data_IF_906939837173
#
_entry.id   IF_906939837173
#
_cell.length_a   1.000
_cell.length_b   1.000
_cell.length_c   1.000
_cell.angle_alpha   90.00
_cell.angle_beta   90.00
_cell.angle_gamma   90.00
#
_symmetry.space_group_name_H-M   'P 1'
#
loop_
_entity.id
_entity.type
_entity.pdbx_description
1 polymer ?
#
# COMPACT_ATOMS: atom_id res chain seq x y z
N UNK A 1 -36.69 -1.09 2.22
CA UNK A 1 -35.39 -0.96 2.12
C UNK A 1 -34.82 -1.06 1.03
N UNK A 2 -33.80 -0.13 0.39
CA UNK A 2 -34.01 0.53 -0.67
C UNK A 2 -32.95 -0.49 -1.75
N UNK A 3 -33.29 -0.92 -3.13
CA UNK A 3 -31.88 -1.72 -3.70
C UNK A 3 -30.62 -0.99 -4.05
N UNK A 4 -30.52 0.20 -4.00
CA UNK A 4 -29.47 1.07 -3.78
C UNK A 4 -28.88 1.08 -2.23
N UNK A 5 -29.33 0.83 -1.44
CA UNK A 5 -28.90 0.87 0.17
C UNK A 5 -28.36 -0.30 0.43
N UNK A 6 -28.41 -1.80 -0.45
CA UNK A 6 -28.27 -2.74 -0.14
C UNK A 6 -26.87 -3.17 -0.95
N UNK A 7 -26.91 -2.51 -2.42
CA UNK A 7 -25.80 -2.50 -3.34
C UNK A 7 -24.73 -1.86 -2.73
N UNK A 8 -25.18 -0.73 -2.16
CA UNK A 8 -24.30 0.02 -1.47
C UNK A 8 -23.43 -0.64 -0.34
N UNK A 9 -24.35 -1.47 0.54
CA UNK A 9 -23.47 -2.03 2.02
C UNK A 9 -22.42 -3.52 1.66
N UNK A 10 -23.08 -4.05 0.64
CA UNK A 10 -22.62 -4.83 -0.35
C UNK A 10 -20.96 -4.46 -0.64
N UNK A 11 -21.06 -3.36 -1.72
CA UNK A 11 -20.01 -3.16 -2.00
C UNK A 11 -18.98 -2.63 -0.70
N UNK A 12 -19.10 -1.30 -0.16
CA UNK A 12 -18.70 -1.37 0.96
C UNK A 12 -18.00 -2.64 1.72
N UNK A 13 -18.89 -3.40 1.71
CA UNK A 13 -18.28 -4.56 2.48
C UNK A 13 -17.30 -5.55 1.72
N UNK A 14 -17.51 -5.91 0.82
CA UNK A 14 -16.77 -6.21 -0.25
C UNK A 14 -15.04 -5.30 -0.48
N UNK A 15 -14.76 -4.13 -0.32
CA UNK A 15 -13.93 -2.93 0.07
C UNK A 15 -13.48 -3.20 1.78
N UNK A 16 -13.98 -3.28 2.26
CA UNK A 16 -13.15 -3.22 3.75
C UNK A 16 -12.89 -4.56 3.68
N UNK A 17 -13.37 -5.65 3.51
CA UNK A 17 -12.81 -6.73 2.77
C UNK A 17 -11.38 -7.08 2.37
N UNK A 18 -10.78 -6.26 1.22
CA UNK A 18 -9.87 -6.46 0.72
C UNK A 18 -8.84 -5.02 0.73
N UNK A 19 -8.83 -4.13 1.64
CA UNK A 19 -7.91 -3.18 2.14
C UNK A 19 -7.66 -4.24 3.63
N UNK A 20 -8.64 -4.50 4.21
CA UNK A 20 -8.15 -5.59 5.20
C UNK A 20 -7.52 -6.91 5.29
N UNK A 21 -7.38 -7.27 3.75
CA UNK A 21 -6.90 -8.25 3.53
C UNK A 21 -5.11 -8.40 3.18
N UNK A 22 -5.21 -7.06 1.93
CA UNK A 22 -3.93 -6.25 1.61
C UNK A 22 -2.93 -6.11 2.80
N UNK A 23 -3.73 -5.20 3.52
CA UNK A 23 -3.09 -4.45 4.75
C UNK A 23 -2.76 -5.87 6.08
N UNK A 24 -3.20 -6.99 6.15
CA UNK A 24 -2.80 -8.46 6.70
C UNK A 24 -2.00 -8.78 6.21
N UNK A 25 -1.90 -8.86 5.05
CA UNK A 25 -0.51 -9.83 4.23
C UNK A 25 0.60 -8.73 4.59
N UNK A 26 0.72 -7.61 4.48
CA UNK A 26 1.79 -6.66 4.82
C UNK A 26 1.82 -6.81 5.87
N UNK A 27 1.56 -6.73 6.68
CA UNK A 27 1.82 -7.10 8.34
C UNK A 27 2.19 -8.52 8.62
N UNK A 28 1.37 -9.25 8.73
CA UNK A 28 1.75 -10.86 8.30
C UNK A 28 3.02 -11.18 7.79
N UNK A 29 3.66 -10.60 6.51
CA UNK A 29 4.68 -10.48 5.90
C UNK A 29 6.01 -10.13 6.72
N UNK A 30 5.54 -8.29 7.19
CA UNK A 30 6.61 -7.80 8.31
C UNK A 30 6.87 -8.82 9.68
N UNK A 31 5.70 -9.65 10.22
CA UNK A 31 6.12 -10.02 11.48
C UNK A 31 6.62 -11.24 11.37
N UNK A 32 6.18 -12.08 9.77
CA UNK A 32 7.11 -13.19 9.39
C UNK A 32 8.72 -12.98 9.29
N UNK A 33 9.10 -11.94 8.67
CA UNK A 33 10.39 -11.17 8.42
C UNK A 33 11.22 -10.74 9.80
N UNK A 34 10.72 -9.92 10.55
CA UNK A 34 10.89 -9.78 11.80
C UNK A 34 11.04 -11.47 13.18
N UNK A 35 10.21 -12.25 13.06
CA UNK A 35 10.67 -13.46 13.46
C UNK A 35 11.21 -14.35 12.88
N UNK A 36 11.81 -14.50 11.76
CA UNK A 36 12.65 -14.88 10.95
C UNK A 36 14.12 -14.41 11.43
N UNK A 37 14.27 -13.05 11.91
CA UNK A 37 15.35 -12.66 11.87
C UNK A 37 15.52 -13.03 13.97
N UNK A 38 14.65 -12.55 14.13
CA UNK A 38 14.91 -13.14 15.58
C UNK A 38 15.53 -14.47 15.97
N UNK A 39 14.98 -15.89 15.34
CA UNK A 39 14.72 -16.71 15.39
C UNK A 39 16.77 -17.08 14.97
N UNK A 40 16.83 -16.34 13.65
CA UNK A 40 18.33 -16.50 13.22
C UNK A 40 19.43 -15.94 13.67
N UNK A 41 19.30 -14.70 14.80
CA UNK A 41 19.67 -14.02 16.01
C UNK A 41 19.64 -14.68 17.00
N UNK A 42 18.52 -15.41 17.26
CA UNK A 42 18.94 -16.37 19.05
C UNK A 42 19.44 -17.74 18.72
N UNK A 43 19.25 -18.64 17.00
CA UNK A 43 19.95 -19.97 16.54
C UNK A 43 21.10 -19.38 16.07
N UNK A 44 21.52 -18.77 15.44
CA UNK A 44 22.86 -18.95 14.48
C UNK A 44 23.92 -17.80 15.78
N UNK A 45 23.75 -16.82 16.21
CA UNK A 45 24.22 -15.45 16.31
C UNK A 45 24.32 -15.64 17.82
N UNK A 46 23.81 -16.39 18.67
CA UNK A 46 23.79 -16.03 20.09
C UNK A 46 23.40 -14.44 20.62
N UNK A 47 22.62 -13.54 20.17
CA UNK A 47 22.64 -12.22 19.79
C UNK A 47 21.42 -11.92 20.75
N UNK A 48 21.25 -10.77 21.74
CA UNK A 48 20.20 -10.51 22.53
C UNK A 48 18.99 -9.58 21.16
N UNK A 49 17.91 -10.27 21.27
CA UNK A 49 16.78 -9.35 20.01
C UNK A 49 15.93 -8.38 20.71
N UNK A 50 16.75 -7.16 21.45
CA UNK A 50 16.00 -5.89 22.00
C UNK A 50 15.31 -5.39 21.10
N UNK A 51 15.83 -5.13 20.15
CA UNK A 51 15.41 -3.74 18.70
C UNK A 51 13.90 -4.94 17.78
N UNK A 52 14.57 -5.64 17.32
CA UNK A 52 13.36 -6.98 17.22
C UNK A 52 12.38 -6.77 18.03
N UNK A 53 12.13 -7.12 19.40
CA UNK A 53 11.09 -7.03 20.35
C UNK A 53 10.00 -5.75 20.24
N UNK A 54 11.05 -4.72 20.36
CA UNK A 54 10.20 -3.39 19.97
C UNK A 54 9.69 -3.03 18.83
N UNK A 55 10.43 -3.98 17.52
CA UNK A 55 9.59 -3.70 16.25
C UNK A 55 8.30 -4.40 16.22
N UNK A 56 8.53 -5.76 16.87
CA UNK A 56 7.34 -6.54 17.15
C UNK A 56 5.78 -5.86 16.94
N UNK A 57 6.47 -5.11 18.65
CA UNK A 57 5.48 -4.08 19.05
C UNK A 57 4.86 -2.67 18.42
N UNK A 58 6.29 -2.04 17.94
CA UNK A 58 5.64 -0.46 16.84
C UNK A 58 4.89 -1.47 15.37
N UNK A 59 5.27 -1.78 15.05
CA UNK A 59 4.63 -2.31 13.85
C UNK A 59 3.20 -2.34 14.00
N UNK A 60 2.39 -2.85 14.87
CA UNK A 60 1.13 -2.44 14.74
C UNK A 60 0.54 -1.24 15.05
N UNK A 61 0.93 -0.19 16.02
CA UNK A 61 1.04 1.24 16.06
C UNK A 61 0.94 1.69 15.16
N UNK A 62 2.14 1.55 14.12
CA UNK A 62 2.75 2.45 13.12
C UNK A 62 1.53 2.16 12.39
N UNK A 63 1.22 0.56 12.22
CA UNK A 63 0.11 0.97 11.00
C UNK A 63 -1.24 1.16 11.68
N UNK A 64 -1.65 0.96 12.80
CA UNK A 64 -3.07 1.81 13.44
C UNK A 64 -2.76 2.96 13.25
N UNK A 65 -1.69 3.63 13.28
CA UNK A 65 -1.77 5.45 13.15
C UNK A 65 -2.10 5.84 11.95
N UNK A 66 -1.30 4.76 10.74
CA UNK A 66 -1.23 5.04 9.55
C UNK A 66 -2.93 4.74 8.52
N UNK A 67 -3.58 3.65 8.92
CA UNK A 67 -4.91 3.62 8.57
C UNK A 67 -5.75 5.29 8.92
N UNK A 68 -5.66 4.94 10.28
CA UNK A 68 -6.19 6.49 10.60
C UNK A 68 -6.13 7.61 10.00
N UNK A 69 -4.75 7.72 10.03
CA UNK A 69 -4.52 9.11 9.04
C UNK A 69 -4.52 9.07 7.17
N UNK A 70 -4.57 7.52 6.58
CA UNK A 70 -4.99 7.70 5.16
C UNK A 70 -6.74 6.93 4.76
N UNK A 71 -7.44 7.30 6.32
CA UNK A 71 -8.41 6.96 5.47
C UNK A 71 -9.17 7.62 4.63
N UNK A 72 -8.49 9.27 4.65
CA UNK A 72 -9.54 9.77 3.52
C UNK A 72 -9.05 9.40 2.05
N UNK A 73 -9.70 8.79 1.35
CA UNK A 73 -9.53 8.44 0.24
C UNK A 73 -9.36 9.49 -1.39
N UNK A 74 -8.11 9.94 -0.95
CA UNK A 74 -7.64 10.92 -1.88
C UNK A 74 -6.67 10.23 -3.14
N UNK A 75 -7.25 10.52 -4.55
CA UNK A 75 -6.34 10.58 -5.23
C UNK A 75 -5.04 10.20 -5.25
N UNK A 76 -4.36 8.93 -5.31
CA UNK A 76 -2.98 9.29 -5.56
C UNK A 76 -2.74 9.93 -6.84
N UNK A 77 -1.45 10.90 -6.28
CA UNK A 77 -0.87 11.65 -6.76
C UNK A 77 0.60 10.71 -7.48
N UNK A 78 0.85 11.64 -8.41
CA UNK A 78 2.14 10.99 -9.51
C UNK A 78 3.02 11.85 -8.42
N UNK A 79 4.44 12.02 -8.66
CA UNK A 79 5.67 12.25 -8.79
C UNK A 79 5.53 14.01 -8.93
N UNK A 80 4.79 14.63 -9.26
CA UNK A 80 4.73 15.92 -9.81
C UNK A 80 3.93 16.37 -9.10
N UNK A 81 2.77 15.47 -8.27
CA UNK A 81 1.73 16.06 -7.78
C UNK A 81 0.27 16.42 -8.43
N UNK A 82 0.48 15.37 -9.33
CA UNK A 82 -0.77 15.54 -10.17
C UNK A 82 -1.77 14.06 -10.08
N UNK A 83 -3.16 14.28 -10.04
CA UNK A 83 -4.04 13.01 -10.04
C UNK A 83 -3.58 12.31 -11.05
N UNK A 84 -3.00 10.74 -10.44
CA UNK A 84 -3.42 9.50 -11.20
C UNK A 84 -4.51 9.20 -12.08
N UNK A 85 -4.31 8.87 -13.67
CA UNK A 85 -5.69 8.74 -13.80
C UNK A 85 -6.75 7.24 -13.03
N UNK A 86 -7.63 7.70 -13.37
CA UNK A 86 -8.64 6.74 -12.29
C UNK A 86 -9.76 5.58 -13.43
N UNK A 87 -9.40 6.59 -14.70
CA UNK A 87 -10.05 5.63 -16.23
C UNK A 87 -10.01 4.13 -15.82
N UNK A 88 -10.27 3.58 -16.75
CA UNK A 88 -10.06 1.89 -17.11
C UNK A 88 -9.64 1.60 -18.29
N UNK A 89 -9.23 2.66 -18.88
CA UNK A 89 -8.64 2.55 -20.43
C UNK A 89 -7.05 1.95 -20.63
N UNK A 90 -6.64 1.34 -21.50
CA UNK A 90 -5.25 0.70 -21.37
C UNK A 90 -4.17 1.80 -21.55
N UNK A 91 -4.75 2.97 -22.13
CA UNK A 91 -3.64 4.10 -21.49
C UNK A 91 -3.09 4.30 -20.16
N UNK A 92 -4.81 4.58 -19.39
CA UNK A 92 -4.79 4.61 -17.88
C UNK A 92 -3.89 4.04 -17.18
N UNK A 93 -4.14 2.78 -17.40
CA UNK A 93 -3.81 1.66 -16.93
C UNK A 93 -1.88 1.72 -17.50
N UNK A 94 -1.51 1.90 -18.03
CA UNK A 94 0.01 1.89 -18.85
C UNK A 94 0.76 3.25 -17.99
N UNK A 95 -0.58 4.49 -18.02
CA UNK A 95 0.24 5.24 -17.28
C UNK A 95 0.72 5.20 -15.63
N UNK A 96 -0.37 4.29 -14.91
CA UNK A 96 -0.65 3.75 -13.71
C UNK A 96 0.84 3.01 -13.79
N UNK A 97 0.75 1.98 -13.99
CA UNK A 97 2.10 0.42 -14.15
C UNK A 97 3.42 1.59 -14.23
N UNK A 98 3.43 2.16 -15.10
CA UNK A 98 4.75 3.25 -15.39
C UNK A 98 5.02 3.83 -13.95
N UNK A 99 3.93 4.84 -13.25
CA UNK A 99 3.90 5.09 -12.18
C UNK A 99 4.40 3.74 -11.00
N UNK A 100 4.27 3.38 -10.76
CA UNK A 100 3.97 2.01 -9.59
C UNK A 100 5.61 1.48 -10.24
N UNK A 101 5.77 1.14 -11.43
CA UNK A 101 7.64 0.55 -11.86
C UNK A 101 8.76 1.39 -11.30
N UNK A 102 8.25 2.99 -11.68
CA UNK A 102 9.27 3.94 -11.20
C UNK A 102 8.87 4.32 -9.38
N UNK A 103 8.26 3.95 -9.06
CA UNK A 103 8.18 4.84 -7.74
C UNK A 103 9.30 2.92 -6.91
N UNK A 104 8.40 1.83 -6.93
CA UNK A 104 9.00 0.85 -6.69
C UNK A 104 10.48 0.96 -6.58
N UNK A 105 11.11 1.39 -8.19
CA UNK A 105 12.26 1.40 -8.30
C UNK A 105 13.23 2.31 -7.33
N UNK A 106 12.81 3.72 -7.41
CA UNK A 106 13.13 4.64 -6.43
C UNK A 106 13.09 4.18 -5.01
N UNK A 107 12.48 3.22 -4.55
CA UNK A 107 12.17 2.61 -3.04
C UNK A 107 13.02 1.49 -2.77
N UNK A 108 13.37 0.63 -4.17
CA UNK A 108 14.53 -0.39 -3.76
C UNK A 108 15.82 0.54 -4.16
N UNK A 109 15.83 1.63 -5.06
CA UNK A 109 17.20 2.28 -5.13
C UNK A 109 17.60 2.45 -3.65
N UNK A 110 17.04 3.62 -2.92
CA UNK A 110 17.13 4.00 -1.56
C UNK A 110 17.08 2.91 -0.37
N UNK A 111 16.78 1.82 -0.62
CA UNK A 111 17.24 0.48 0.25
C UNK A 111 18.09 0.18 0.30
N UNK A 112 18.66 -0.43 -1.20
CA UNK A 112 19.97 -1.00 -1.08
C UNK A 112 20.93 0.38 -1.12
N UNK A 113 21.40 1.70 -1.09
CA UNK A 113 21.79 2.46 -0.46
C UNK A 113 22.00 2.85 0.58
N UNK A 114 20.27 2.36 1.69
CA UNK A 114 20.97 2.10 3.18
C UNK A 114 21.34 1.61 4.16
N UNK A 115 21.11 0.24 3.10
CA UNK A 115 22.00 -1.09 3.21
C UNK A 115 23.39 -1.05 3.00
N UNK A 116 24.07 -0.70 2.00
CA UNK A 116 25.14 -1.09 1.58
C UNK A 116 25.96 0.53 2.49
N UNK A 117 25.41 1.59 3.26
CA UNK A 117 25.45 2.34 3.72
C UNK A 117 25.86 1.41 5.45
N UNK A 118 24.83 1.00 5.80
CA UNK A 118 24.88 -0.25 7.27
C UNK A 118 25.55 -0.98 7.16
N UNK A 119 26.45 -1.80 6.12
CA UNK A 119 27.80 -2.36 5.92
C UNK A 119 28.83 -1.86 6.23
N UNK A 120 28.84 -0.35 5.63
CA UNK A 120 30.19 0.48 5.53
C UNK A 120 30.39 1.05 6.75
N UNK A 121 29.38 1.35 7.83
CA UNK A 121 29.65 1.92 9.24
C UNK A 121 29.54 0.84 10.52
N UNK A 122 29.86 0.15 9.84
CA UNK A 122 30.50 -1.05 10.97
C UNK A 122 30.10 -1.28 12.15
N UNK A 123 28.58 -1.81 12.27
CA UNK A 123 28.74 -3.03 13.59
C UNK A 123 28.16 -4.19 13.10
N UNK A 124 28.28 -4.92 11.97
CA UNK A 124 27.72 -6.19 11.30
C UNK A 124 28.93 -6.92 11.02
N UNK A 125 30.21 -6.45 11.24
CA UNK A 125 31.27 -7.08 11.01
C UNK A 125 32.13 -8.44 11.71
N UNK A 126 31.54 -8.83 13.06
CA UNK A 126 31.26 -10.03 12.74
C UNK A 126 30.66 -10.92 11.97
N UNK A 127 29.83 -10.63 11.94
CA UNK A 127 28.76 -11.63 11.21
C UNK A 127 28.95 -11.90 9.54
N UNK A 128 29.03 -10.53 8.90
CA UNK A 128 29.88 -10.37 7.53
C UNK A 128 30.98 -11.31 7.55
N UNK A 129 31.48 -11.56 8.51
CA UNK A 129 32.97 -12.56 7.93
C UNK A 129 32.71 -13.78 7.98
N UNK A 130 31.96 -14.43 8.57
CA UNK A 130 30.97 -15.77 8.68
C UNK A 130 30.35 -16.17 7.65
N UNK A 131 29.72 -15.01 7.08
CA UNK A 131 28.75 -15.27 5.31
C UNK A 131 29.69 -15.23 4.66
N UNK A 132 30.75 -14.68 4.53
CA UNK A 132 31.47 -14.38 3.47
C UNK A 132 32.27 -15.65 3.40
N UNK A 133 32.97 -16.30 4.63
CA UNK A 133 34.10 -17.55 4.88
C UNK A 133 32.63 -18.54 4.12
N UNK A 134 31.62 -18.57 4.51
CA UNK A 134 30.53 -19.86 4.30
C UNK A 134 30.49 -19.98 2.69
N UNK A 135 30.54 -18.57 1.85
CA UNK A 135 30.09 -18.67 0.32
C UNK A 135 30.80 -18.32 -0.13
N UNK A 136 31.93 -17.80 0.01
CA UNK A 136 32.70 -17.63 -0.96
C UNK A 136 34.57 -18.19 -0.36
N UNK A 137 34.51 -18.79 0.75
CA UNK A 137 35.80 -19.78 0.91
C UNK A 137 37.49 -18.96 0.94
N UNK A 138 36.67 -17.25 1.03
CA UNK A 138 37.74 -16.51 1.47
C UNK A 138 37.05 -15.03 1.44
N UNK A 139 38.43 -14.67 2.35
CA UNK A 139 38.04 -12.95 3.23
C UNK A 139 37.99 -12.11 2.19
N UNK A 140 36.39 -11.47 2.24
CA UNK A 140 35.62 -10.74 1.14
C UNK A 140 36.13 -9.29 1.56
N UNK A 141 36.45 -7.98 1.28
CA UNK A 141 36.11 -6.89 2.32
C UNK A 141 34.83 -6.80 2.35
N UNK A 142 34.29 -5.96 3.02
CA UNK A 142 33.10 -6.01 3.78
C UNK A 142 32.11 -4.59 3.04
N UNK A 143 33.04 -3.93 2.08
CA UNK A 143 32.52 -3.07 1.68
C UNK A 143 31.77 -3.89 0.16
N UNK A 144 32.99 -4.40 -0.26
CA UNK A 144 32.59 -5.64 -1.46
C UNK A 144 31.55 -6.69 -1.52
N UNK A 145 31.35 -7.14 -0.26
CA UNK A 145 30.55 -7.89 0.65
C UNK A 145 28.94 -6.82 0.47
N UNK A 146 28.71 -6.18 1.16
CA UNK A 146 28.02 -5.28 1.20
C UNK A 146 27.35 -4.18 -0.29
N UNK A 147 28.31 -4.51 -1.02
CA UNK A 147 27.63 -4.26 -2.69
C UNK A 147 27.43 -5.12 -3.04
N UNK A 148 27.41 -6.74 -3.26
CA UNK A 148 26.91 -7.59 -3.70
C UNK A 148 25.42 -8.09 -2.66
N UNK A 149 25.58 -7.83 -1.74
CA UNK A 149 24.37 -8.11 -0.90
C UNK A 149 23.25 -7.53 -1.06
N UNK A 150 23.39 -6.08 -1.67
CA UNK A 150 22.64 -4.83 -2.16
C UNK A 150 22.22 -4.97 -3.68
N UNK A 151 23.14 -5.13 -4.46
CA UNK A 151 23.09 -6.06 -5.67
C UNK A 151 21.60 -6.77 -5.73
N UNK A 152 21.96 -8.25 -5.10
CA UNK A 152 20.90 -9.25 -4.58
C UNK A 152 19.59 -8.42 -4.16
N UNK A 153 19.45 -7.86 -3.32
CA UNK A 153 18.46 -7.52 -2.58
C UNK A 153 17.58 -6.18 -3.02
N UNK A 154 18.28 -5.70 -4.09
CA UNK A 154 17.74 -4.61 -5.15
C UNK A 154 16.13 -5.38 -5.85
N UNK A 155 16.65 -6.51 -7.05
CA UNK A 155 15.29 -6.91 -7.28
C UNK A 155 14.12 -7.56 -6.92
N UNK A 156 14.61 -8.22 -5.68
CA UNK A 156 13.56 -8.95 -4.65
C UNK A 156 13.17 -7.46 -3.66
N UNK A 157 13.50 -6.83 -3.23
CA UNK A 157 13.29 -5.45 -2.91
C UNK A 157 11.49 -4.87 -4.17
N UNK A 158 12.60 -4.84 -4.82
CA UNK A 158 11.98 -4.28 -6.39
C UNK A 158 10.55 -4.88 -6.23
N UNK A 159 10.62 -6.02 -6.63
CA UNK A 159 9.77 -6.88 -6.67
C UNK A 159 8.21 -7.18 -5.76
N UNK A 160 8.56 -6.78 -4.50
CA UNK A 160 7.88 -6.53 -3.52
C UNK A 160 7.42 -5.55 -3.29
N UNK A 161 8.34 -4.38 -3.53
CA UNK A 161 7.63 -2.77 -3.92
C UNK A 161 6.81 -2.79 -4.69
N UNK A 162 7.22 -3.11 -5.88
CA UNK A 162 6.19 -3.16 -6.90
C UNK A 162 4.94 -3.95 -6.82
N UNK A 163 4.85 -4.98 -6.29
CA UNK A 163 3.70 -5.63 -5.66
C UNK A 163 2.49 -5.23 -4.98
N UNK A 164 3.49 -5.07 -3.86
CA UNK A 164 2.65 -3.88 -2.89
C UNK A 164 1.81 -2.60 -3.05
N UNK A 165 3.13 -1.70 -4.37
CA UNK A 165 2.22 -0.53 -4.94
C UNK A 165 1.35 -0.73 -5.45
N UNK A 166 1.51 -1.82 -6.39
CA UNK A 166 0.11 -1.98 -8.01
C UNK A 166 -1.33 -2.45 -7.13
N UNK A 167 -0.98 -3.00 -5.73
CA UNK A 167 -2.12 -3.57 -5.05
C UNK A 167 -2.80 -2.84 -4.26
N UNK A 168 -2.04 -1.62 -3.75
CA UNK A 168 -2.59 -0.48 -2.56
C UNK A 168 -2.77 0.74 -3.97
N UNK A 169 -1.98 1.00 -4.95
CA UNK A 169 -2.98 2.00 -5.93
C UNK A 169 -4.27 1.73 -6.72
N UNK A 170 -3.98 0.70 -6.68
CA UNK A 170 -4.98 0.49 -7.91
C UNK A 170 -6.24 0.12 -6.94
N UNK A 171 -6.20 -0.62 -5.49
CA UNK A 171 -6.90 -0.07 -4.39
C UNK A 171 -7.43 1.13 -4.23
N UNK A 172 -6.40 1.94 -3.96
CA UNK A 172 -6.84 3.21 -3.67
C UNK A 172 -7.47 4.06 -4.94
N UNK A 173 -7.57 3.42 -6.22
CA UNK A 173 -8.44 4.13 -7.31
C UNK A 173 -9.80 3.25 -7.11
N UNK A 174 -9.69 2.25 -7.36
CA UNK A 174 -11.17 1.29 -7.11
C UNK A 174 -11.96 2.18 -6.20
N UNK A 175 -11.57 2.75 -5.12
CA UNK A 175 -12.31 3.17 -3.93
C UNK A 175 -12.94 4.57 -4.57
N UNK A 176 -12.12 5.72 -5.07
CA UNK A 176 -12.08 6.33 -5.34
C UNK A 176 -13.19 6.68 -6.80
N UNK A 177 -13.35 6.14 -7.45
CA UNK A 177 -13.87 5.77 -8.26
C UNK A 177 -15.59 5.04 -8.22
N UNK A 178 -15.37 4.50 -6.95
CA UNK A 178 -16.61 4.05 -6.51
C UNK A 178 -17.43 4.88 -5.49
N UNK A 179 -16.68 5.84 -5.12
CA UNK A 179 -17.53 6.99 -4.33
C UNK A 179 -17.54 8.06 -4.91
N UNK A 180 -17.39 8.27 -5.83
CA UNK A 180 -17.65 9.28 -7.31
C UNK A 180 -18.96 8.70 -7.77
N UNK A 181 -18.96 7.10 -8.16
CA UNK A 181 -20.18 6.85 -8.75
C UNK A 181 -21.33 7.19 -7.85
N UNK A 182 -21.14 6.98 -6.32
CA UNK A 182 -21.88 7.24 -5.22
C UNK A 182 -22.98 8.23 -5.22
N UNK A 183 -21.59 9.56 -5.34
CA UNK A 183 -22.16 10.68 -5.42
C UNK A 183 -22.79 11.02 -6.91
N UNK A 184 -22.44 10.54 -8.40
CA UNK A 184 -23.39 10.83 -9.06
C UNK A 184 -25.00 10.17 -9.18
N UNK A 185 -24.83 9.10 -8.55
CA UNK A 185 -26.18 8.56 -8.30
C UNK A 185 -27.04 9.32 -7.43
N UNK A 186 -26.38 10.00 -6.47
CA UNK A 186 -27.18 10.39 -5.69
C UNK A 186 -27.99 11.75 -5.92
N UNK A 187 -26.68 12.38 -6.10
CA UNK A 187 -26.86 13.85 -6.93
C UNK A 187 -28.20 13.38 -8.45
N UNK A 188 -28.69 12.62 -9.09
CA UNK A 188 -29.67 12.29 -9.99
C UNK A 188 -31.03 11.68 -9.59
N UNK A 189 -30.94 11.08 -8.44
CA UNK A 189 -31.89 10.76 -7.56
C UNK A 189 -32.56 11.83 -6.60
N UNK A 190 -31.57 12.81 -6.04
CA UNK A 190 -31.87 14.20 -6.02
C UNK A 190 -33.09 15.07 -7.17
N UNK A 191 -31.98 15.17 -8.01
CA UNK A 191 -33.20 15.48 -9.48
C UNK A 191 -33.95 15.16 -9.45
N UNK A 192 -34.50 13.76 -9.51
CA UNK A 192 -35.46 13.05 -9.95
C UNK A 192 -36.28 13.60 -9.40
N UNK A 193 -36.01 13.15 -7.73
CA UNK A 193 -36.91 13.60 -6.18
C UNK A 193 -37.10 15.31 -6.44
N UNK A 194 -37.24 16.53 -6.94
CA UNK A 194 -37.00 17.03 -7.06
C UNK A 194 -38.04 17.35 -8.65
N UNK A 195 -37.88 17.17 -9.44
CA UNK A 195 -39.02 17.15 -10.62
C UNK A 195 -40.06 16.58 -9.85
N UNK A 196 -40.19 15.37 -9.31
CA UNK A 196 -41.18 14.69 -9.10
C UNK A 196 -42.06 15.87 -7.57
N UNK A 197 -41.89 16.58 -6.81
CA UNK A 197 -42.13 17.69 -6.27
C UNK A 197 -42.58 18.66 -7.02
N UNK A 198 -41.84 19.28 -8.33
CA UNK A 198 -42.35 20.20 -9.04
C UNK A 198 -43.50 19.99 -9.48
N UNK A 199 -43.40 18.38 -10.49
CA UNK A 199 -44.83 18.07 -11.02
C UNK A 199 -46.22 18.34 -9.96
N UNK A 200 -46.34 17.59 -8.82
CA UNK A 200 -46.95 17.56 -7.83
C UNK A 200 -47.61 18.70 -7.27
N UNK A 201 -46.85 20.24 -7.52
CA UNK A 201 -46.58 21.40 -6.92
C UNK A 201 -47.73 21.83 -7.61
N UNK A 202 -47.25 21.50 -9.31
CA UNK A 202 -48.17 22.19 -10.40
C UNK A 202 -49.89 21.41 -10.66
N UNK A 203 -49.54 19.92 -10.50
CA UNK A 203 -51.17 19.58 -10.08
C UNK A 203 -51.58 20.05 -9.41
N UNK A 204 -51.39 20.40 -7.51
CA UNK A 204 -52.15 20.95 -6.94
C UNK A 204 -52.83 22.18 -6.70
N UNK A 205 -51.74 22.67 -8.24
CA UNK A 205 -52.17 24.48 -8.07
C UNK A 205 -53.48 24.47 -9.18
N UNK A 206 -53.13 23.97 -9.62
CA UNK A 206 -54.38 23.62 -11.52
C UNK A 206 -55.50 23.46 -10.41
N UNK A 207 -55.77 22.48 -9.42
CA UNK A 207 -56.63 21.91 -9.08
C UNK A 207 -57.84 22.55 -8.17
N UNK A 208 -56.59 23.54 -7.45
CA UNK A 208 -57.84 24.57 -6.50
C UNK A 208 -58.21 25.98 -7.61
N UNK A 209 -58.30 25.49 -8.73
CA UNK A 209 -58.43 27.03 -10.07
C UNK A 209 -59.74 26.77 -10.42
N UNK A 210 -60.67 25.83 -10.30
CA UNK A 210 -61.68 24.63 -11.04
C UNK A 210 -62.50 25.31 -9.66
#
# INVERSE_FOLDING_TARGET
>A
MDKLSRKKKRVKKAINNSTNLAALYTLGFSYLFVIAEITYKIKVLHEVCTWEVILLFLIPAVYTIFIKLFSKSEIPLDMKGEPLPTGNTKEDKKKRNRFYRLNAFIYALIFAVVLAIGFLSSSMVSNVNIASELLFDKEIPNFLFGAIASLIMFPIVYLASLMVEYVWYEYKISQYNLLVLIREEAERENEENKETEEIKTEESAEEITV
#
